data_IF_993720791964
#
_entry.id   IF_993720791964
#
_cell.length_a   1.000
_cell.length_b   1.000
_cell.length_c   1.000
_cell.angle_alpha   90.00
_cell.angle_beta   90.00
_cell.angle_gamma   90.00
#
_symmetry.space_group_name_H-M   'P 1'
#
loop_
_entity.id
_entity.type
_entity.pdbx_description
1 polymer ?
#
# COMPACT_ATOMS: atom_id res chain seq x y z
N UNK A 1 -10.02 8.04 9.02
CA UNK A 1 -9.62 6.51 9.02
C UNK A 1 -7.90 6.98 8.17
N UNK A 2 -7.14 6.27 8.97
CA UNK A 2 -5.45 6.47 8.61
C UNK A 2 -5.61 5.58 7.62
N UNK A 3 -4.78 6.06 6.25
CA UNK A 3 -3.83 5.14 5.49
C UNK A 3 -2.61 5.57 5.36
N UNK A 4 -1.52 4.42 4.97
CA UNK A 4 -0.29 4.33 4.75
C UNK A 4 -0.01 3.38 3.44
N UNK A 5 1.00 4.03 2.90
CA UNK A 5 1.80 3.86 1.95
C UNK A 5 2.72 2.51 2.16
N UNK A 6 3.17 1.35 1.71
CA UNK A 6 4.06 0.93 1.31
C UNK A 6 4.62 -0.05 -0.19
N UNK A 7 5.53 1.08 -0.74
CA UNK A 7 5.70 1.51 -1.99
C UNK A 7 7.57 0.70 -2.10
N UNK A 8 7.46 0.54 -3.43
CA UNK A 8 8.76 -0.34 -4.22
C UNK A 8 9.46 1.06 -4.80
N UNK A 9 8.85 2.17 -5.09
CA UNK A 9 9.33 3.26 -5.85
C UNK A 9 9.03 4.59 -5.51
N UNK A 10 9.69 5.55 -5.85
CA UNK A 10 9.48 7.15 -4.96
C UNK A 10 8.41 7.53 -6.04
N UNK A 11 8.43 7.42 -7.08
CA UNK A 11 7.51 7.87 -7.72
C UNK A 11 5.67 7.85 -7.23
N UNK A 12 5.28 6.48 -7.03
CA UNK A 12 3.96 6.34 -6.34
C UNK A 12 3.82 7.07 -5.13
N UNK A 13 5.16 6.88 -4.10
CA UNK A 13 5.25 7.75 -2.80
C UNK A 13 4.60 9.22 -3.01
N UNK A 14 5.69 10.20 -3.92
CA UNK A 14 4.77 10.97 -4.32
C UNK A 14 3.73 11.60 -4.97
N UNK A 15 2.92 10.32 -5.67
CA UNK A 15 1.49 10.76 -6.37
C UNK A 15 0.72 10.73 -4.93
N UNK A 16 1.10 9.53 -4.56
CA UNK A 16 -0.10 9.33 -2.49
C UNK A 16 0.57 10.49 -1.72
N UNK A 17 1.80 11.18 -1.93
CA UNK A 17 1.14 12.06 -0.84
C UNK A 17 1.07 13.05 -1.17
N UNK A 18 0.65 13.64 -2.25
CA UNK A 18 -0.24 14.59 -2.98
C UNK A 18 -1.75 14.14 -2.78
N UNK A 19 -1.96 13.37 -2.84
CA UNK A 19 -2.88 12.89 -2.32
C UNK A 19 -3.89 12.82 -0.59
N UNK A 20 -2.57 13.07 -0.04
CA UNK A 20 -2.44 12.86 1.75
C UNK A 20 -2.35 11.89 1.90
N UNK A 21 -1.74 10.82 1.53
CA UNK A 21 -0.94 9.80 2.18
C UNK A 21 0.07 9.36 2.59
N UNK A 22 0.82 9.10 3.43
CA UNK A 22 2.09 9.08 3.78
C UNK A 22 2.08 7.67 3.96
N UNK A 23 3.94 7.68 3.09
CA UNK A 23 4.33 6.47 2.76
C UNK A 23 5.61 5.78 3.28
N UNK A 24 6.18 5.20 2.82
CA UNK A 24 7.65 4.39 2.87
C UNK A 24 7.97 3.74 1.72
N UNK A 25 9.27 4.27 1.02
CA UNK A 25 9.58 2.74 -0.02
C UNK A 25 11.03 1.50 0.40
N UNK A 26 10.69 0.79 0.33
CA UNK A 26 11.45 -0.59 0.74
C UNK A 26 11.53 -0.88 -0.64
N UNK A 27 12.65 -1.91 -0.65
CA UNK A 27 13.70 -2.78 -1.56
C UNK A 27 14.14 -3.51 -1.09
N UNK A 28 13.70 -4.10 -0.15
CA UNK A 28 14.44 -5.76 0.62
C UNK A 28 12.83 -6.32 1.25
N UNK A 29 12.77 -7.83 1.09
CA UNK A 29 12.15 -8.63 1.81
C UNK A 29 12.23 -8.01 3.62
N UNK A 30 13.77 -7.80 4.04
CA UNK A 30 13.91 -7.26 5.85
C UNK A 30 13.47 -5.88 6.04
N UNK A 31 13.20 -5.19 4.95
CA UNK A 31 12.30 -3.71 4.57
C UNK A 31 11.12 -3.87 4.91
N UNK A 32 10.65 -4.77 3.66
CA UNK A 32 9.04 -5.23 3.78
C UNK A 32 8.65 -5.56 4.97
N UNK A 33 9.17 -6.03 5.71
CA UNK A 33 8.54 -7.43 6.62
C UNK A 33 8.84 -5.99 8.23
N UNK A 34 9.83 -5.46 8.11
CA UNK A 34 10.11 -4.19 9.15
C UNK A 34 9.07 -3.26 9.15
N UNK A 35 8.52 -3.22 7.73
CA UNK A 35 7.44 -1.43 7.57
C UNK A 35 5.94 -2.45 7.84
N UNK A 36 5.89 -3.76 7.23
CA UNK A 36 4.74 -4.32 7.79
C UNK A 36 4.68 -4.12 9.01
N UNK A 37 5.29 -5.14 9.79
CA UNK A 37 5.23 -4.99 11.42
C UNK A 37 4.90 -3.34 12.12
N UNK A 38 5.09 -2.62 12.12
CA UNK A 38 5.23 -1.40 11.96
C UNK A 38 4.12 -0.88 11.54
N UNK A 39 3.46 -1.31 10.62
CA UNK A 39 2.15 -0.63 10.08
C UNK A 39 0.75 -1.16 10.88
N UNK A 40 1.38 -2.49 11.59
CA UNK A 40 0.49 -3.57 12.30
C UNK A 40 -0.15 -3.27 13.51
N UNK A 41 1.06 -2.53 13.66
CA UNK A 41 1.68 -1.45 15.21
C UNK A 41 0.47 -0.83 15.87
N UNK A 42 0.09 0.12 14.62
CA UNK A 42 -0.61 0.79 14.60
C UNK A 42 -2.14 1.02 14.58
N UNK A 43 -2.66 1.01 15.51
CA UNK A 43 -4.04 0.83 16.13
C UNK A 43 -4.86 2.02 15.53
N UNK A 44 -4.26 2.99 15.08
CA UNK A 44 -5.21 3.82 13.95
C UNK A 44 -5.29 3.32 12.70
N UNK A 45 -4.09 2.68 12.14
CA UNK A 45 -4.38 2.47 10.88
C UNK A 45 -5.33 1.29 10.55
N UNK A 46 -6.22 2.18 9.37
CA UNK A 46 -7.42 1.64 8.93
C UNK A 46 -7.10 0.96 7.63
N UNK A 47 -6.38 1.39 6.51
CA UNK A 47 -6.20 1.26 5.54
C UNK A 47 -4.19 1.03 5.29
N UNK A 48 -3.76 0.04 4.58
CA UNK A 48 -2.43 -0.59 4.43
C UNK A 48 -2.35 -0.45 2.79
N UNK A 49 -1.70 0.39 1.42
CA UNK A 49 -1.56 0.51 0.45
C UNK A 49 -0.56 -0.60 0.40
N UNK A 50 -0.41 -1.36 -0.09
CA UNK A 50 0.70 -2.06 -0.74
C UNK A 50 0.82 -2.31 -2.10
N UNK A 51 2.22 -2.22 -2.77
CA UNK A 51 2.39 -2.22 -4.31
C UNK A 51 1.81 -3.73 -4.83
N UNK A 52 1.34 -4.20 -5.16
CA UNK A 52 0.61 -5.18 -5.63
C UNK A 52 1.61 -6.81 -6.45
N UNK A 53 3.24 -6.08 -6.38
CA UNK A 53 4.62 -6.90 -6.94
C UNK A 53 5.03 -7.37 -5.49
N UNK A 54 4.58 -6.76 -4.22
CA UNK A 54 4.94 -7.27 -2.69
C UNK A 54 4.29 -8.77 -2.74
N UNK A 55 3.07 -8.49 -3.37
CA UNK A 55 2.18 -10.05 -2.78
C UNK A 55 2.62 -11.26 -4.02
N UNK A 56 3.46 -10.92 -4.91
CA UNK A 56 3.90 -11.85 -6.14
C UNK A 56 5.11 -12.19 -5.89
N UNK A 57 6.29 -11.60 -4.76
CA UNK A 57 7.63 -11.64 -4.89
C UNK A 57 7.83 -12.15 -3.01
N UNK A 58 6.41 -11.77 -2.73
CA UNK A 58 6.90 -12.34 -1.03
C UNK A 58 5.27 -12.69 -0.50
N UNK A 59 4.30 -13.95 -1.45
CA UNK A 59 3.69 -13.85 -0.69
C UNK A 59 3.09 -14.53 0.46
N UNK A 60 4.35 -14.78 1.33
CA UNK A 60 4.19 -15.51 2.42
C UNK A 60 4.04 -14.35 3.57
N UNK A 61 4.38 -12.87 3.24
CA UNK A 61 4.33 -12.17 3.88
C UNK A 61 3.11 -11.73 3.93
N UNK A 62 2.67 -11.46 2.72
CA UNK A 62 1.33 -10.73 2.72
C UNK A 62 0.80 -11.30 3.27
N UNK A 63 0.42 -12.62 2.71
CA UNK A 63 -0.92 -13.71 3.31
C UNK A 63 -0.72 -13.79 4.78
N UNK A 64 0.16 -13.78 5.19
CA UNK A 64 0.00 -14.00 6.96
C UNK A 64 -0.47 -12.73 7.54
N UNK A 65 -0.26 -11.18 7.02
CA UNK A 65 -0.80 -10.12 7.15
C UNK A 65 -3.00 -10.56 6.94
N UNK A 66 -2.75 -10.58 5.77
CA UNK A 66 -4.56 -11.06 5.10
C UNK A 66 -5.15 -11.89 6.25
N UNK A 67 -4.33 -12.86 6.26
CA UNK A 67 -4.93 -14.13 7.67
C UNK A 67 -5.18 -14.35 8.39
N UNK A 68 -4.13 -12.96 9.45
CA UNK A 68 -4.44 -13.31 11.05
C UNK A 68 -4.65 -11.67 11.20
N UNK A 69 -5.02 -10.78 10.29
CA UNK A 69 -5.51 -9.57 11.06
C UNK A 69 -6.54 -9.08 10.46
N UNK A 70 -7.29 -8.46 10.79
CA UNK A 70 -8.59 -8.03 10.74
C UNK A 70 -8.51 -6.57 9.54
N UNK A 71 -7.86 -5.95 10.91
CA UNK A 71 -7.54 -4.17 10.31
C UNK A 71 -5.88 -4.05 10.53
N UNK A 72 -5.05 -3.62 9.61
CA UNK A 72 -5.39 -2.80 8.41
C UNK A 72 -6.12 -3.74 7.34
N UNK A 73 -7.30 -2.74 6.54
CA UNK A 73 -7.55 -3.25 5.31
C UNK A 73 -6.59 -3.04 4.47
N UNK A 74 -5.94 -4.66 4.12
CA UNK A 74 -5.29 -4.67 2.63
C UNK A 74 -5.09 -4.12 0.98
N UNK A 75 -5.08 -3.09 0.71
CA UNK A 75 -5.65 -3.25 -1.01
C UNK A 75 -4.06 -2.65 -1.73
N UNK A 76 -4.57 -3.49 -2.67
CA UNK A 76 -3.22 -3.95 -3.06
C UNK A 76 -3.47 -2.53 -4.83
N UNK A 77 -2.31 -2.32 -5.33
CA UNK A 77 -1.80 -1.17 -5.97
C UNK A 77 -1.47 -1.67 -7.31
N UNK A 78 -1.61 -1.61 -8.67
CA UNK A 78 -1.16 -1.98 -9.36
C UNK A 78 0.39 -1.39 -9.87
N UNK A 79 1.34 -1.92 -10.38
CA UNK A 79 2.85 -1.83 -10.60
C UNK A 79 2.53 -0.41 -11.82
N UNK A 80 3.30 0.91 -11.92
CA UNK A 80 2.96 1.54 -12.42
C UNK A 80 4.07 1.23 -14.06
N UNK A 81 4.35 0.22 -14.08
CA UNK A 81 5.39 -0.13 -15.44
C UNK A 81 4.10 -1.31 -16.24
N UNK A 82 2.94 -1.89 -15.19
CA UNK A 82 2.11 -2.96 -15.75
C UNK A 82 1.43 -1.72 -16.15
N UNK A 83 0.72 -0.80 -16.29
CA UNK A 83 -0.51 0.07 -16.28
C UNK A 83 -0.10 1.14 -17.53
N UNK A 84 0.71 1.92 -17.57
CA UNK A 84 1.38 2.72 -18.27
C UNK A 84 0.02 4.03 -18.03
N UNK A 85 -0.21 4.11 -17.25
CA UNK A 85 -1.50 5.07 -16.77
C UNK A 85 -1.02 6.46 -15.95
N UNK A 86 -1.29 7.45 -15.97
CA UNK A 86 -1.09 8.60 -15.56
C UNK A 86 -0.86 8.32 -14.05
N UNK A 87 -0.12 9.63 -13.26
CA UNK A 87 -0.53 9.45 -12.26
C UNK A 87 -1.71 9.74 -10.87
N UNK A 88 -2.46 10.33 -11.36
CA UNK A 88 -4.21 10.71 -11.01
C UNK A 88 -4.67 9.38 -10.94
N UNK A 89 -4.31 8.11 -11.91
CA UNK A 89 -5.16 6.88 -12.01
C UNK A 89 -4.89 6.42 -10.23
N UNK A 90 -3.83 6.37 -9.81
CA UNK A 90 -3.14 5.82 -8.16
C UNK A 90 -4.26 6.20 -7.56
N UNK A 91 -4.22 7.63 -7.61
CA UNK A 91 -5.63 8.62 -6.54
C UNK A 91 -6.87 7.65 -6.72
N UNK A 92 -7.56 7.49 -8.02
CA UNK A 92 -8.62 7.37 -8.63
C UNK A 92 -8.78 5.72 -8.33
N UNK A 93 -8.11 5.09 -8.37
CA UNK A 93 -7.78 3.77 -7.84
C UNK A 93 -8.30 3.56 -6.39
N UNK A 94 -7.52 4.19 -5.57
CA UNK A 94 -7.98 4.19 -4.11
C UNK A 94 -9.09 4.79 -3.90
N UNK A 95 -9.44 5.88 -4.33
CA UNK A 95 -10.81 6.37 -3.82
C UNK A 95 -12.13 5.64 -4.14
N UNK A 96 -11.43 4.98 -5.48
CA UNK A 96 -12.50 3.77 -5.55
C UNK A 96 -12.77 2.39 -4.75
N UNK A 97 -11.05 2.01 -4.43
CA UNK A 97 -11.37 1.33 -3.40
C UNK A 97 -11.76 1.14 -2.46
N UNK A 98 -12.00 2.05 -1.40
CA UNK A 98 -12.14 2.66 -0.35
C UNK A 98 -13.89 3.09 0.03
N UNK A 99 -14.12 2.95 -1.33
CA UNK A 99 -15.55 3.22 -1.49
C UNK A 99 -16.37 5.14 -1.52
N UNK A 100 -14.97 6.04 -1.60
CA UNK A 100 -14.99 7.46 -1.51
C UNK A 100 -15.40 7.99 -2.80
N UNK A 101 -16.28 7.84 -2.92
CA UNK A 101 -16.84 8.81 -4.33
C UNK A 101 -17.79 9.97 -4.01
N UNK A 102 -16.96 10.86 -4.31
CA UNK A 102 -17.25 12.38 -4.26
C UNK A 102 -18.19 12.73 -5.27
#
# INVERSE_FOLDING_TARGET
MRMFLISDNGDTLTGMRLAGVEGVVVRTRDELRAALEKALADKELGILLLMERFGREFPELIDDVKLHHRLPLIVEIPDRHGTGRAPDFITSYVNEAIGLKL
#
